data_IF_918210759299
#
_entry.id   IF_918210759299
#
_cell.length_a   1.000
_cell.length_b   1.000
_cell.length_c   1.000
_cell.angle_alpha   90.00
_cell.angle_beta   90.00
_cell.angle_gamma   90.00
#
_symmetry.space_group_name_H-M   'P 1'
#
loop_
_entity.id
_entity.type
_entity.pdbx_description
1 polymer ?
#
# COMPACT_ATOMS: atom_id res chain seq x y z
N UNK A 1 -16.97 -70.86 -20.19
CA UNK A 1 -17.28 -69.69 -20.18
C UNK A 1 -17.47 -68.58 -19.07
N UNK A 2 -17.74 -69.15 -18.00
CA UNK A 2 -17.37 -68.13 -17.03
C UNK A 2 -16.13 -67.73 -16.54
N UNK A 3 -15.26 -68.33 -16.68
CA UNK A 3 -14.08 -67.86 -16.37
C UNK A 3 -13.24 -66.69 -17.56
N UNK A 4 -13.40 -67.11 -18.63
CA UNK A 4 -12.70 -65.94 -19.67
C UNK A 4 -13.48 -65.26 -19.69
N UNK A 5 -15.18 -64.84 -19.34
CA UNK A 5 -15.59 -63.66 -19.03
C UNK A 5 -15.30 -63.03 -17.39
N UNK A 6 -14.81 -63.45 -17.02
CA UNK A 6 -14.34 -63.19 -15.29
C UNK A 6 -12.77 -62.33 -15.89
N UNK A 7 -12.36 -63.04 -16.32
CA UNK A 7 -10.84 -62.46 -17.29
C UNK A 7 -10.87 -61.30 -17.79
N UNK A 8 -11.82 -61.27 -19.06
CA UNK A 8 -11.96 -60.10 -19.71
C UNK A 8 -12.35 -58.77 -18.43
N UNK A 9 -13.09 -58.92 -17.47
CA UNK A 9 -13.63 -58.11 -16.65
C UNK A 9 -12.03 -57.51 -15.77
N UNK A 10 -11.43 -58.38 -15.49
CA UNK A 10 -10.00 -58.36 -14.60
C UNK A 10 -9.31 -57.16 -15.52
N UNK A 11 -9.11 -57.99 -17.00
CA UNK A 11 -8.26 -56.99 -17.82
C UNK A 11 -8.60 -55.22 -17.84
N UNK A 12 -10.04 -55.34 -18.26
CA UNK A 12 -10.82 -54.19 -18.10
C UNK A 12 -10.25 -53.01 -16.95
N UNK A 13 -10.79 -53.94 -16.05
CA UNK A 13 -10.36 -52.89 -14.39
C UNK A 13 -8.47 -52.69 -14.32
N UNK A 14 -7.55 -53.46 -14.76
CA UNK A 14 -6.28 -53.73 -14.90
C UNK A 14 -6.08 -52.51 -15.51
N UNK A 15 -6.39 -52.50 -17.16
CA UNK A 15 -6.39 -51.28 -17.80
C UNK A 15 -7.00 -50.24 -17.21
N UNK A 16 -7.94 -49.70 -16.65
CA UNK A 16 -8.40 -48.60 -16.22
C UNK A 16 -7.54 -48.08 -14.75
N UNK A 17 -6.91 -49.30 -14.02
CA UNK A 17 -6.16 -48.79 -12.82
C UNK A 17 -5.27 -48.61 -13.36
N UNK A 18 -3.80 -48.64 -14.37
CA UNK A 18 -3.29 -48.30 -14.77
C UNK A 18 -3.34 -46.69 -15.33
N UNK A 19 -4.37 -46.25 -16.16
CA UNK A 19 -4.82 -45.51 -16.63
C UNK A 19 -4.92 -44.29 -15.11
N UNK A 20 -5.57 -44.59 -14.71
CA UNK A 20 -5.74 -43.66 -13.42
C UNK A 20 -3.99 -43.59 -12.66
N UNK A 21 -3.02 -44.53 -12.40
CA UNK A 21 -1.97 -44.16 -11.97
C UNK A 21 -1.20 -43.39 -12.98
N UNK A 22 -1.30 -43.09 -14.02
CA UNK A 22 -0.67 -42.23 -15.33
C UNK A 22 -0.97 -41.03 -14.68
N UNK A 23 -2.67 -40.64 -14.66
CA UNK A 23 -3.36 -39.52 -14.09
C UNK A 23 -2.96 -39.10 -13.07
N UNK A 24 -2.72 -39.67 -11.88
CA UNK A 24 -2.11 -39.39 -10.25
C UNK A 24 -0.73 -38.64 -10.74
N UNK A 25 -0.14 -39.10 -11.84
CA UNK A 25 1.81 -38.90 -11.72
C UNK A 25 1.62 -37.61 -12.88
N UNK A 26 0.90 -37.52 -13.51
CA UNK A 26 0.37 -36.14 -13.90
C UNK A 26 0.23 -35.33 -13.24
N UNK A 27 -1.03 -35.10 -12.59
CA UNK A 27 -1.56 -34.53 -11.49
C UNK A 27 -0.23 -34.27 -10.57
N UNK A 28 0.93 -35.35 -10.01
CA UNK A 28 1.73 -34.97 -9.09
C UNK A 28 2.75 -33.73 -9.67
N UNK A 29 3.37 -34.58 -10.51
CA UNK A 29 4.05 -33.62 -11.43
C UNK A 29 3.71 -31.75 -12.12
N UNK A 30 2.17 -31.62 -12.59
CA UNK A 30 1.94 -30.48 -12.18
C UNK A 30 2.01 -29.82 -10.84
N UNK A 31 1.43 -30.55 -10.08
CA UNK A 31 1.53 -29.65 -8.29
C UNK A 31 2.72 -29.75 -8.25
N UNK A 32 4.24 -30.16 -8.45
CA UNK A 32 5.58 -30.00 -8.41
C UNK A 32 5.76 -28.60 -8.88
N UNK A 33 5.49 -28.63 -10.12
CA UNK A 33 5.97 -26.98 -10.85
C UNK A 33 5.23 -26.29 -10.27
N UNK A 34 4.21 -26.19 -9.85
CA UNK A 34 3.41 -25.03 -9.20
C UNK A 34 3.93 -24.77 -8.02
N UNK A 35 4.11 -25.58 -7.12
CA UNK A 35 5.27 -25.29 -5.63
C UNK A 35 6.12 -25.08 -5.79
N UNK A 36 7.17 -25.52 -7.26
CA UNK A 36 8.25 -24.81 -7.29
C UNK A 36 8.35 -23.41 -7.58
N UNK A 37 7.38 -23.19 -8.22
CA UNK A 37 7.45 -21.52 -8.80
C UNK A 37 6.43 -21.15 -7.52
N UNK A 38 6.24 -21.28 -6.60
CA UNK A 38 5.73 -20.48 -5.32
C UNK A 38 6.62 -20.26 -4.40
N UNK A 39 7.62 -21.65 -4.17
CA UNK A 39 8.79 -21.22 -3.63
C UNK A 39 9.53 -20.60 -3.95
N UNK A 40 9.73 -20.94 -5.25
CA UNK A 40 10.49 -19.19 -5.76
C UNK A 40 9.83 -17.81 -5.84
N UNK A 41 8.69 -17.62 -6.09
CA UNK A 41 8.24 -16.79 -5.19
C UNK A 41 8.35 -15.82 -3.86
N UNK A 42 8.20 -17.19 -3.00
CA UNK A 42 8.44 -17.10 -1.91
C UNK A 42 9.73 -16.74 -1.56
N UNK A 43 10.75 -16.93 -2.02
CA UNK A 43 12.22 -16.07 -1.88
C UNK A 43 12.34 -14.95 -2.28
N UNK A 44 11.75 -14.28 -3.42
CA UNK A 44 11.55 -12.99 -3.94
C UNK A 44 11.17 -12.35 -3.07
N UNK A 45 10.01 -12.60 -2.71
CA UNK A 45 8.80 -11.86 -1.29
C UNK A 45 9.61 -11.70 0.11
N UNK A 46 10.80 -12.62 0.38
CA UNK A 46 11.48 -12.81 1.73
C UNK A 46 12.39 -12.12 1.27
N UNK A 47 13.59 -11.86 0.36
CA UNK A 47 14.14 -10.56 -0.18
C UNK A 47 13.63 -9.07 -0.38
N UNK A 48 12.31 -9.07 -0.77
CA UNK A 48 11.55 -7.80 -0.72
C UNK A 48 11.43 -7.48 0.82
N UNK A 49 10.65 -8.48 1.43
CA UNK A 49 10.31 -8.20 3.00
C UNK A 49 11.98 -7.43 3.81
N UNK A 50 13.21 -8.22 3.76
CA UNK A 50 14.19 -7.56 3.91
C UNK A 50 14.87 -6.40 3.53
N UNK A 51 14.56 -5.77 1.95
CA UNK A 51 14.60 -4.67 1.04
C UNK A 51 13.83 -3.57 1.96
N UNK A 52 12.54 -4.18 2.47
CA UNK A 52 11.60 -3.11 2.91
C UNK A 52 12.17 -2.48 4.34
N UNK A 53 12.60 -3.31 5.38
CA UNK A 53 13.13 -3.25 6.75
C UNK A 53 14.20 -2.36 6.63
N UNK A 54 15.35 -2.39 5.31
CA UNK A 54 16.03 -1.98 5.38
C UNK A 54 15.97 -0.25 5.25
N UNK A 55 14.85 -0.23 4.12
CA UNK A 55 14.22 1.30 3.94
C UNK A 55 13.32 1.78 4.56
N UNK A 56 12.59 1.41 5.70
CA UNK A 56 12.00 1.39 6.46
C UNK A 56 12.82 2.61 8.13
N UNK A 57 14.32 2.05 7.60
CA UNK A 57 15.52 2.64 8.67
C UNK A 57 15.97 3.36 7.85
N UNK A 58 15.96 3.82 6.73
CA UNK A 58 16.84 4.77 5.47
C UNK A 58 16.33 6.05 5.85
N UNK A 59 17.02 7.34 6.17
CA UNK A 59 17.01 8.75 6.44
C UNK A 59 16.58 9.08 4.96
N UNK A 60 15.44 10.16 5.27
CA UNK A 60 14.32 10.69 4.45
C UNK A 60 13.07 9.63 4.33
N UNK A 61 12.87 8.56 4.22
CA UNK A 61 12.00 7.18 4.52
C UNK A 61 10.97 7.28 5.93
N UNK A 62 10.01 7.28 5.82
CA UNK A 62 8.86 7.00 6.58
C UNK A 62 9.32 5.44 7.56
N UNK A 63 9.15 5.35 8.92
CA UNK A 63 9.05 4.13 9.43
C UNK A 63 8.40 3.10 9.62
N UNK A 64 7.52 3.40 8.78
CA UNK A 64 6.07 2.69 8.11
C UNK A 64 5.87 1.78 7.07
N UNK A 65 5.74 0.89 6.61
CA UNK A 65 5.61 0.17 5.53
C UNK A 65 4.16 0.71 4.92
N UNK A 66 3.69 1.85 4.15
CA UNK A 66 2.81 2.25 3.79
C UNK A 66 3.32 2.55 2.37
N UNK A 67 2.35 2.16 1.46
CA UNK A 67 2.51 2.74 -0.11
C UNK A 67 2.35 4.21 -0.36
N UNK A 68 2.25 4.66 -1.44
CA UNK A 68 2.06 6.11 -1.47
C UNK A 68 1.28 6.34 -2.81
N UNK A 69 0.23 5.80 -2.66
CA UNK A 69 -1.39 6.18 -4.06
C UNK A 69 -1.25 7.57 -4.43
N UNK A 70 -0.70 8.75 -3.74
CA UNK A 70 -1.23 9.80 -4.41
C UNK A 70 0.46 10.37 -5.02
N UNK A 71 0.03 10.55 -6.37
CA UNK A 71 0.86 11.28 -7.13
C UNK A 71 0.58 12.51 -7.33
N UNK A 72 1.34 13.52 -6.49
CA UNK A 72 1.10 15.08 -6.23
C UNK A 72 2.12 15.70 -6.34
N UNK A 73 2.75 16.53 -7.65
CA UNK A 73 4.10 16.73 -7.65
C UNK A 73 3.70 18.17 -8.18
N UNK A 74 4.90 18.53 -8.83
CA UNK A 74 4.92 19.87 -10.05
C UNK A 74 3.39 20.03 -10.74
N UNK A 75 3.15 21.17 -11.14
CA UNK A 75 1.69 21.55 -12.03
C UNK A 75 2.30 22.74 -12.52
N UNK A 76 3.35 23.20 -12.74
CA UNK A 76 3.58 24.57 -13.10
C UNK A 76 2.36 25.08 -14.69
N UNK A 77 1.78 24.52 -14.92
CA UNK A 77 0.75 25.01 -16.37
C UNK A 77 -0.33 24.88 -15.51
N UNK A 78 -0.54 24.94 -13.98
CA UNK A 78 -2.03 24.53 -13.83
C UNK A 78 -2.41 26.24 -13.50
N UNK A 79 -4.10 26.49 -13.68
CA UNK A 79 -4.62 27.45 -13.58
C UNK A 79 -5.48 27.84 -12.60
N UNK A 80 -4.97 29.21 -11.83
CA UNK A 80 -5.64 29.20 -10.00
C UNK A 80 -6.35 30.19 -10.26
N UNK A 81 -7.02 30.16 -9.15
CA UNK A 81 -8.49 31.00 -9.19
C UNK A 81 -8.80 31.08 -7.42
N UNK A 82 -9.31 32.22 -7.39
CA UNK A 82 -9.36 32.52 -5.82
C UNK A 82 -10.59 33.09 -5.22
N UNK A 83 -11.72 32.37 -4.38
CA UNK A 83 -13.10 32.79 -4.02
C UNK A 83 -13.30 32.97 -2.76
N UNK A 84 -14.06 33.75 -1.94
CA UNK A 84 -14.55 33.69 -0.32
C UNK A 84 -14.08 35.19 0.11
N UNK A 85 -14.09 35.49 1.60
CA UNK A 85 -13.37 36.56 1.66
C UNK A 85 -12.15 36.79 2.17
N UNK A 86 -12.03 37.82 0.94
CA UNK A 86 -10.32 38.79 1.73
C UNK A 86 -10.26 39.96 0.79
N UNK A 87 -9.39 40.57 0.18
CA UNK A 87 -9.01 42.01 -0.48
C UNK A 87 -7.82 41.88 -0.99
N UNK A 88 -7.68 42.27 -2.49
CA UNK A 88 -6.69 41.71 -3.44
C UNK A 88 -5.76 43.12 -2.79
N UNK A 89 -4.40 42.69 -2.82
CA UNK A 89 -3.50 43.18 -2.83
C UNK A 89 -2.53 43.78 -4.13
N UNK A 90 -2.56 45.30 -4.37
CA UNK A 90 -1.58 45.14 -5.49
C UNK A 90 0.28 45.05 -5.07
N UNK A 91 0.96 44.39 -6.21
CA UNK A 91 2.27 44.43 -6.02
C UNK A 91 3.08 45.48 -4.85
N UNK A 92 2.96 46.27 -5.45
CA UNK A 92 3.56 47.72 -4.82
C UNK A 92 3.20 47.78 -3.03
N UNK A 93 1.37 47.35 -2.77
CA UNK A 93 1.47 47.56 -1.67
C UNK A 93 1.68 46.32 -0.61
N UNK A 94 2.20 44.79 -1.39
CA UNK A 94 2.36 44.49 -0.38
C UNK A 94 4.15 44.09 -0.79
N UNK A 95 5.10 44.77 -1.49
CA UNK A 95 5.89 45.12 -1.24
C UNK A 95 6.39 46.10 -0.33
N UNK A 96 6.00 47.30 -0.17
CA UNK A 96 5.32 48.15 1.37
C UNK A 96 5.19 47.75 2.42
N UNK A 97 4.48 46.85 2.39
CA UNK A 97 4.26 46.04 3.54
C UNK A 97 5.38 44.96 4.13
N UNK A 98 6.10 44.28 3.21
CA UNK A 98 7.13 43.57 3.04
C UNK A 98 8.45 44.45 4.09
N UNK A 99 8.68 45.43 3.01
CA UNK A 99 9.58 46.09 3.55
C UNK A 99 10.12 47.04 4.69
N UNK A 100 8.31 47.52 5.20
CA UNK A 100 8.19 48.17 6.72
C UNK A 100 8.17 47.06 7.42
N UNK A 101 8.58 46.06 7.93
CA UNK A 101 7.89 44.98 8.71
C UNK A 101 8.80 44.07 8.75
N UNK A 102 10.35 44.61 8.48
CA UNK A 102 11.80 43.81 8.06
C UNK A 102 12.04 42.24 8.01
N UNK A 103 10.83 41.90 7.07
CA UNK A 103 10.58 40.92 6.83
C UNK A 103 12.18 40.08 5.82
N UNK A 104 13.17 39.79 5.75
CA UNK A 104 14.55 39.80 5.28
C UNK A 104 14.26 38.72 4.25
N UNK A 105 13.38 37.79 4.43
CA UNK A 105 12.95 36.49 3.63
C UNK A 105 12.39 36.45 2.57
N UNK A 106 11.61 37.75 2.06
CA UNK A 106 10.89 37.40 0.59
C UNK A 106 11.75 38.53 0.36
N UNK A 107 12.24 38.20 -1.36
CA UNK A 107 12.97 39.31 -1.93
C UNK A 107 12.09 39.70 -3.01
N UNK A 108 12.38 40.56 -3.45
CA UNK A 108 11.86 41.31 -4.85
C UNK A 108 11.40 40.50 -5.55
N UNK A 109 12.24 39.50 -6.09
CA UNK A 109 12.40 38.20 -6.97
C UNK A 109 11.54 37.06 -6.59
N UNK A 110 11.04 36.68 -4.93
CA UNK A 110 10.25 35.71 -4.96
C UNK A 110 9.05 36.32 -5.07
N UNK A 111 8.42 37.44 -5.19
CA UNK A 111 7.13 38.05 -5.71
C UNK A 111 7.23 38.42 -7.26
N UNK A 112 7.86 38.27 -7.89
CA UNK A 112 7.94 38.00 -9.29
C UNK A 112 8.54 37.13 -10.00
N UNK A 113 8.53 35.87 -9.17
CA UNK A 113 8.43 34.28 -10.07
C UNK A 113 7.06 33.86 -10.58
N UNK A 114 6.35 34.68 -10.92
CA UNK A 114 5.04 34.13 -11.69
C UNK A 114 3.47 35.12 -11.30
N UNK A 115 2.33 34.72 -11.57
CA UNK A 115 1.38 35.41 -11.48
C UNK A 115 0.60 34.66 -10.10
N UNK A 116 1.38 35.36 -9.00
CA UNK A 116 1.21 35.09 -7.36
C UNK A 116 -0.62 36.12 -7.51
N UNK A 117 -1.46 35.72 -6.82
CA UNK A 117 -2.14 36.91 -6.21
C UNK A 117 -2.20 36.93 -4.76
N UNK A 118 -1.64 38.18 -4.47
CA UNK A 118 -1.40 38.62 -2.98
C UNK A 118 -3.17 38.99 -2.50
N UNK A 119 -3.21 38.70 -1.23
CA UNK A 119 -5.08 38.79 -0.77
C UNK A 119 -4.13 38.84 0.60
N UNK A 120 -5.19 40.37 1.23
CA UNK A 120 -5.14 40.42 2.67
C UNK A 120 -6.56 39.82 3.19
N UNK A 121 -6.45 39.00 4.28
CA UNK A 121 -6.76 38.06 5.31
C UNK A 121 -7.18 38.42 6.32
N UNK A 122 -8.26 39.20 6.45
CA UNK A 122 -9.12 38.99 8.34
C UNK A 122 -9.01 37.81 9.01
N UNK A 123 -8.69 37.79 11.10
CA UNK A 123 -9.25 37.37 11.54
C UNK A 123 -10.61 36.42 10.92
N UNK A 124 -10.53 34.80 11.25
CA UNK A 124 -11.90 34.43 11.05
C UNK A 124 -12.15 34.06 9.71
N UNK A 125 -11.95 34.62 8.58
CA UNK A 125 -12.21 34.56 7.40
C UNK A 125 -11.53 33.55 6.52
N UNK A 126 -13.05 32.66 5.81
CA UNK A 126 -12.73 31.48 4.87
C UNK A 126 -12.53 31.76 3.45
N UNK A 127 -11.21 31.29 2.46
CA UNK A 127 -11.43 31.64 1.62
C UNK A 127 -10.85 30.22 0.66
N UNK A 128 -10.85 29.89 -0.57
CA UNK A 128 -10.65 28.41 -1.48
C UNK A 128 -9.74 29.30 -2.66
N UNK A 129 -8.54 28.49 -2.71
CA UNK A 129 -7.84 28.65 -3.97
C UNK A 129 -8.12 27.05 -4.49
N UNK A 130 -8.57 27.56 -6.07
CA UNK A 130 -8.75 26.29 -6.66
C UNK A 130 -7.65 26.69 -7.57
N UNK A 131 -7.03 25.13 -7.92
CA UNK A 131 -6.25 25.10 -9.25
C UNK A 131 -6.71 23.65 -10.05
N UNK A 132 -7.19 23.73 -11.47
CA UNK A 132 -7.56 23.20 -12.89
C UNK A 132 -5.87 23.14 -14.20
N UNK A 133 -6.28 21.91 -14.78
CA UNK A 133 -5.68 22.41 -15.88
C UNK A 133 -4.28 21.47 -15.31
N UNK A 134 -4.56 20.07 -14.27
CA UNK A 134 -3.46 19.87 -14.40
C UNK A 134 -3.26 18.45 -14.51
N UNK A 135 -1.72 18.06 -15.15
CA UNK A 135 -1.39 17.29 -16.15
C UNK A 135 -0.53 15.96 -15.32
N UNK A 136 0.12 15.85 -13.68
CA UNK A 136 0.61 15.02 -13.68
C UNK A 136 0.61 14.60 -12.29
N UNK A 137 -1.07 14.61 -11.81
CA UNK A 137 -1.62 14.08 -10.33
C UNK A 137 -2.45 13.48 -10.60
N UNK A 138 -2.52 12.16 -9.98
CA UNK A 138 -2.95 11.06 -9.77
C UNK A 138 -3.49 10.51 -8.59
N UNK A 139 -4.52 9.94 -8.33
CA UNK A 139 -4.49 9.28 -6.99
C UNK A 139 -5.07 7.75 -7.34
N UNK A 140 -3.86 6.77 -7.40
CA UNK A 140 -3.77 5.92 -8.32
C UNK A 140 -4.00 5.50 -9.25
N UNK A 141 -4.35 5.13 -9.83
CA UNK A 141 -5.12 5.32 -11.61
C UNK A 141 -5.75 6.68 -11.67
N UNK A 142 -6.66 6.82 -10.74
CA UNK A 142 -7.40 7.99 -10.96
C UNK A 142 -6.85 9.41 -11.40
N UNK A 143 -6.99 10.25 -12.42
CA UNK A 143 -6.47 12.03 -12.93
C UNK A 143 -7.02 12.70 -12.13
N UNK A 144 -6.67 13.61 -11.33
CA UNK A 144 -6.69 14.57 -10.38
C UNK A 144 -6.76 15.94 -11.62
N UNK A 145 -8.05 16.46 -11.84
CA UNK A 145 -8.43 17.38 -12.56
C UNK A 145 -8.23 18.49 -11.87
N UNK A 146 -8.89 18.86 -10.41
CA UNK A 146 -8.88 20.01 -10.15
C UNK A 146 -8.60 19.81 -8.31
N UNK A 147 -7.85 20.60 -8.01
CA UNK A 147 -7.45 20.76 -6.74
C UNK A 147 -8.19 21.63 -5.89
N UNK A 148 -8.81 21.54 -4.50
CA UNK A 148 -9.46 22.74 -3.79
C UNK A 148 -8.44 22.97 -2.40
N UNK A 149 -7.85 23.93 -2.42
CA UNK A 149 -7.58 24.38 -0.92
C UNK A 149 -8.32 25.22 0.04
N UNK A 150 -9.48 24.89 0.85
CA UNK A 150 -10.06 25.53 1.54
C UNK A 150 -9.40 25.65 2.71
N UNK A 151 -9.04 27.40 2.97
CA UNK A 151 -8.42 27.93 3.92
C UNK A 151 -8.96 28.98 5.02
N UNK A 152 -9.11 28.57 6.32
CA UNK A 152 -9.54 29.49 7.48
C UNK A 152 -8.75 30.24 8.30
N UNK A 153 -8.38 31.39 8.42
CA UNK A 153 -7.50 32.10 8.86
C UNK A 153 -7.83 32.37 10.53
N UNK A 154 -7.13 31.16 11.38
CA UNK A 154 -7.16 31.30 12.98
C UNK A 154 -6.65 32.02 13.60
N UNK A 155 -5.66 32.85 12.82
CA UNK A 155 -4.92 33.92 14.09
C UNK A 155 -5.85 35.18 14.66
N UNK A 156 -5.35 35.81 15.27
CA UNK A 156 -5.95 37.05 16.03
C UNK A 156 -5.56 38.49 15.37
N UNK A 157 -4.94 38.47 14.21
CA UNK A 157 -4.33 39.35 13.54
C UNK A 157 -4.49 39.48 12.20
N UNK A 158 -5.00 40.79 11.10
CA UNK A 158 -4.85 40.67 9.93
C UNK A 158 -3.65 39.61 9.18
N UNK A 159 -3.40 39.05 7.96
CA UNK A 159 -2.38 38.70 7.16
C UNK A 159 -2.31 38.99 6.18
N UNK A 160 -1.37 38.75 5.34
CA UNK A 160 -1.06 38.65 3.51
C UNK A 160 -0.74 36.94 3.37
N UNK A 161 -1.41 36.57 2.54
CA UNK A 161 -1.41 35.17 1.90
C UNK A 161 -1.03 35.63 0.65
N UNK A 162 -0.05 34.07 0.31
CA UNK A 162 0.10 34.21 -1.32
C UNK A 162 0.07 32.97 -1.52
N UNK A 163 -0.72 32.93 -3.02
CA UNK A 163 -0.94 31.32 -3.45
C UNK A 163 -0.20 31.25 -4.83
N UNK A 164 0.72 30.39 -4.69
CA UNK A 164 1.64 30.11 -5.83
C UNK A 164 0.81 29.76 -7.05
N UNK A 165 1.25 29.50 -7.76
CA UNK A 165 0.87 29.50 -9.75
C UNK A 165 0.72 27.77 -9.52
N UNK A 166 1.28 26.87 -8.87
CA UNK A 166 1.48 25.80 -8.75
C UNK A 166 1.08 24.97 -7.49
N UNK A 167 0.17 24.25 -7.04
CA UNK A 167 -0.32 24.16 -5.86
C UNK A 167 0.51 23.38 -5.43
N UNK A 168 1.26 22.30 -5.58
CA UNK A 168 2.13 21.34 -4.84
C UNK A 168 3.49 22.00 -4.60
N UNK A 169 3.73 23.16 -4.53
CA UNK A 169 4.88 24.42 -4.29
C UNK A 169 4.48 24.82 -2.92
N UNK A 170 5.21 25.53 -2.62
CA UNK A 170 5.06 26.32 -1.06
C UNK A 170 3.61 27.57 -1.22
N UNK A 171 3.10 28.04 -0.23
CA UNK A 171 2.13 28.65 0.06
C UNK A 171 2.95 29.57 1.19
N UNK A 172 2.69 30.74 1.01
CA UNK A 172 3.67 31.64 1.68
C UNK A 172 2.28 32.23 2.35
N UNK A 173 2.54 32.94 3.63
CA UNK A 173 1.91 33.68 4.55
C UNK A 173 2.88 34.59 6.06
N UNK A 174 2.98 35.39 5.75
CA UNK A 174 3.19 36.84 6.86
C UNK A 174 2.06 36.87 7.31
N UNK A 175 2.12 37.55 8.87
CA UNK A 175 1.38 38.30 10.13
C UNK A 175 2.97 39.11 11.01
N UNK A 176 2.56 40.74 10.92
CA UNK A 176 3.50 41.04 11.17
C UNK A 176 3.45 40.95 12.97
N UNK A 177 2.55 40.96 13.72
CA UNK A 177 2.53 40.35 15.14
C UNK A 177 2.08 39.21 15.24
N UNK A 178 2.55 38.52 16.12
CA UNK A 178 2.18 37.15 15.97
C UNK A 178 1.34 36.25 15.57
N UNK A 179 1.20 34.77 16.27
CA UNK A 179 -0.49 33.99 16.17
C UNK A 179 -0.55 34.18 14.91
N UNK A 180 0.34 33.43 13.90
CA UNK A 180 -0.33 33.18 12.32
C UNK A 180 -0.67 31.85 12.50
N UNK A 181 -1.80 31.01 12.01
CA UNK A 181 -2.31 30.15 11.78
C UNK A 181 -3.53 29.87 11.52
N UNK A 182 -3.56 28.78 10.39
CA UNK A 182 -4.35 28.45 9.11
C UNK A 182 -5.04 27.39 9.31
N UNK A 183 -6.03 27.13 9.17
CA UNK A 183 -6.57 25.77 8.59
C UNK A 183 -6.67 25.31 7.20
N UNK A 184 -6.17 24.63 6.72
CA UNK A 184 -6.25 23.55 5.44
C UNK A 184 -7.13 22.81 5.24
N UNK A 185 -7.74 22.53 4.10
CA UNK A 185 -8.22 21.54 4.06
C UNK A 185 -8.33 20.86 2.21
N UNK A 186 -7.76 20.20 1.49
CA UNK A 186 -7.57 20.35 0.28
C UNK A 186 -8.48 19.28 0.11
N UNK A 187 -8.80 19.58 -0.84
CA UNK A 187 -9.78 18.45 -1.83
C UNK A 187 -9.89 18.35 -3.04
N UNK A 188 -9.48 16.63 -3.88
CA UNK A 188 -9.01 16.81 -4.89
C UNK A 188 -10.73 16.00 -5.63
N UNK A 189 -10.72 16.44 -6.85
CA UNK A 189 -11.37 16.01 -8.08
C UNK A 189 -11.12 15.39 -9.37
N UNK A 190 -11.83 14.76 -10.02
CA UNK A 190 -11.50 14.19 -11.17
C UNK A 190 -12.34 14.91 -12.29
N UNK A 191 -12.60 14.37 -13.50
CA UNK A 191 -12.74 14.88 -14.90
C UNK A 191 -14.32 15.20 -14.64
N UNK A 192 -15.06 14.05 -14.33
CA UNK A 192 -16.89 14.60 -13.99
C UNK A 192 -17.11 15.39 -12.45
N UNK A 193 -15.98 16.07 -11.99
CA UNK A 193 -16.21 16.88 -11.26
C UNK A 193 -16.38 16.27 -9.37
N UNK A 194 -16.37 15.13 -9.36
CA UNK A 194 -16.52 13.86 -8.11
C UNK A 194 -15.36 14.24 -7.11
N UNK A 195 -15.61 14.43 -6.13
CA UNK A 195 -14.85 14.13 -5.31
C UNK A 195 -14.04 12.78 -5.49
N UNK A 196 -12.38 13.11 -5.42
CA UNK A 196 -11.90 11.68 -5.21
C UNK A 196 -11.01 11.22 -3.90
N UNK A 197 -11.58 9.74 -3.15
CA UNK A 197 -11.38 9.55 -1.70
C UNK A 197 -9.72 9.51 -1.44
N UNK A 198 -9.57 10.46 -0.69
CA UNK A 198 -7.91 10.45 -0.28
C UNK A 198 -7.67 9.36 0.69
N UNK A 199 -8.33 8.52 1.54
CA UNK A 199 -7.99 7.85 2.23
C UNK A 199 -6.55 7.15 1.47
N UNK A 200 -5.74 6.51 3.03
CA UNK A 200 -4.41 6.03 2.67
C UNK A 200 -3.30 7.00 1.61
N UNK A 201 -3.69 8.13 1.29
CA UNK A 201 -2.72 9.14 1.01
C UNK A 201 -1.72 9.76 1.97
N UNK A 202 -0.65 9.78 1.51
CA UNK A 202 0.97 10.23 2.23
C UNK A 202 0.68 11.94 1.58
N UNK A 203 1.02 12.82 2.39
CA UNK A 203 0.83 14.08 2.48
C UNK A 203 2.28 14.80 2.89
N UNK A 204 3.00 15.16 2.30
CA UNK A 204 4.59 15.72 2.55
C UNK A 204 4.28 17.37 3.09
N UNK A 205 4.00 17.44 4.57
CA UNK A 205 4.06 18.43 5.34
C UNK A 205 5.69 19.54 5.37
N UNK A 206 6.05 20.26 4.74
CA UNK A 206 7.00 20.35 4.27
C UNK A 206 7.34 22.10 4.77
N UNK A 207 8.47 22.40 4.64
CA UNK A 207 9.09 23.56 4.96
C UNK A 207 8.96 23.99 6.11
N UNK A 208 8.80 23.07 7.45
CA UNK A 208 8.90 23.00 8.62
C UNK A 208 10.12 23.96 9.57
N UNK A 209 10.83 25.01 9.60
CA UNK A 209 11.14 25.86 9.67
C UNK A 209 11.43 26.00 11.50
N UNK A 210 12.95 26.09 11.80
CA UNK A 210 12.38 26.76 13.63
C UNK A 210 13.78 27.40 13.59
N UNK A 211 14.05 28.60 14.09
CA UNK A 211 14.95 29.28 14.78
C UNK A 211 15.47 29.05 16.09
N UNK A 212 14.59 27.90 16.94
CA UNK A 212 14.50 27.11 18.15
C UNK A 212 13.71 27.41 18.85
N UNK A 213 14.07 26.59 20.33
CA UNK A 213 13.14 26.72 21.81
C UNK A 213 12.63 28.49 21.35
N UNK A 214 11.15 29.03 21.62
CA UNK A 214 11.00 30.11 21.87
C UNK A 214 11.13 31.18 21.10
N UNK A 215 11.76 31.14 19.64
CA UNK A 215 11.91 31.61 18.90
C UNK A 215 11.17 31.18 17.86
N UNK A 216 11.21 31.87 16.66
CA UNK A 216 10.12 31.69 15.54
C UNK A 216 10.05 29.88 15.34
N UNK A 217 9.17 29.52 14.72
CA UNK A 217 8.85 27.95 14.66
C UNK A 217 7.40 28.00 13.86
N UNK A 218 7.71 27.47 12.68
CA UNK A 218 6.61 26.65 11.81
C UNK A 218 5.82 25.22 12.48
N UNK A 219 4.94 24.89 12.53
CA UNK A 219 4.43 23.99 12.65
C UNK A 219 2.69 23.22 12.29
N UNK A 220 2.85 22.09 11.88
CA UNK A 220 1.15 21.62 11.71
C UNK A 220 0.77 20.44 12.71
N UNK A 221 -0.48 20.82 12.95
CA UNK A 221 -1.26 20.23 14.26
C UNK A 221 -2.40 20.17 13.65
N UNK A 222 -3.69 20.08 14.87
CA UNK A 222 -5.02 19.82 14.78
C UNK A 222 -5.38 19.43 13.38
N UNK A 223 -4.63 17.82 13.64
CA UNK A 223 -5.03 16.98 12.00
C UNK A 223 -6.68 16.53 12.57
N UNK A 224 -7.74 16.52 11.21
CA UNK A 224 -8.67 15.79 11.44
C UNK A 224 -8.69 14.89 10.32
N UNK A 225 -8.86 13.78 10.65
CA UNK A 225 -8.71 12.46 9.82
C UNK A 225 -7.29 12.61 9.17
N UNK A 226 -6.07 12.91 9.80
CA UNK A 226 -4.49 12.69 9.19
C UNK A 226 -4.40 12.42 10.18
N UNK A 227 -3.10 11.57 10.68
CA UNK A 227 -2.28 11.03 11.01
C UNK A 227 -0.92 11.48 11.01
N UNK A 228 -0.35 12.18 11.47
CA UNK A 228 0.95 12.59 11.61
C UNK A 228 2.52 11.59 11.87
N UNK A 229 3.00 11.59 11.18
CA UNK A 229 3.92 10.57 10.63
C UNK A 229 5.84 11.41 10.22
N UNK A 230 6.30 11.04 11.61
CA UNK A 230 7.65 11.12 11.31
C UNK A 230 8.37 10.72 10.11
N UNK A 231 9.60 11.29 9.44
CA UNK A 231 10.87 10.56 8.99
C UNK A 231 11.63 10.63 9.42
N UNK A 232 12.23 9.43 8.87
CA UNK A 232 13.27 9.08 9.85
C UNK A 232 14.38 10.16 9.47
N UNK A 233 15.30 11.02 10.35
CA UNK A 233 16.64 11.78 9.78
C UNK A 233 16.01 13.16 9.99
N UNK A 234 14.78 13.27 9.96
CA UNK A 234 13.97 14.68 9.85
C UNK A 234 14.45 15.91 10.87
N UNK A 235 14.66 16.45 11.25
CA UNK A 235 14.53 17.48 12.26
C UNK A 235 12.74 17.58 13.11
N UNK A 236 11.89 17.70 12.22
CA UNK A 236 10.50 17.55 12.47
C UNK A 236 10.45 16.41 13.09
N UNK A 237 10.12 17.12 14.60
CA UNK A 237 9.53 15.74 15.25
C UNK A 237 8.11 15.51 15.68
N UNK A 238 7.37 14.68 16.13
CA UNK A 238 5.80 14.43 16.46
C UNK A 238 5.74 14.66 17.80
N UNK A 239 5.14 15.88 18.20
CA UNK A 239 4.63 16.43 19.53
C UNK A 239 3.65 16.40 20.16
N UNK A 240 3.38 15.57 20.96
CA UNK A 240 1.64 15.73 21.12
C UNK A 240 1.15 15.79 19.97
N UNK A 241 0.94 15.33 18.60
CA UNK A 241 0.33 15.67 17.66
C UNK A 241 0.44 16.82 16.99
N UNK A 242 1.87 17.33 17.53
CA UNK A 242 2.28 18.65 16.55
C UNK A 242 2.92 18.15 15.83
N UNK A 243 3.08 18.46 14.40
CA UNK A 243 4.76 18.42 13.82
C UNK A 243 5.42 19.69 13.73
N UNK A 244 6.83 19.68 14.97
CA UNK A 244 7.49 20.54 14.73
C UNK A 244 8.45 20.22 14.82
N UNK A 245 9.84 21.36 14.17
CA UNK A 245 11.26 21.32 14.91
C UNK A 245 11.51 22.11 16.40
N UNK A 246 12.10 20.66 17.04
CA UNK A 246 12.04 21.13 18.77
C UNK A 246 13.20 22.05 18.82
N UNK A 247 14.18 22.09 17.58
CA UNK A 247 15.63 22.72 17.80
C UNK A 247 15.81 23.27 16.46
N UNK A 248 16.60 24.60 16.30
CA UNK A 248 17.26 24.75 14.86
C UNK A 248 17.38 23.68 14.49
N UNK A 249 17.01 24.22 12.96
CA UNK A 249 17.26 23.24 11.85
C UNK A 249 17.38 24.20 10.46
N UNK A 250 17.09 25.45 10.48
CA UNK A 250 17.45 26.81 9.59
C UNK A 250 19.12 26.84 9.09
N UNK A 251 19.31 26.86 10.05
CA UNK A 251 21.19 27.48 10.11
C UNK A 251 22.02 26.43 10.62
N UNK A 252 23.11 25.88 9.53
CA UNK A 252 24.10 25.11 9.81
C UNK A 252 24.84 25.27 10.47
N UNK A 253 25.32 26.34 11.01
CA UNK A 253 26.67 27.30 12.11
C UNK A 253 26.09 27.48 13.76
N UNK A 254 24.89 26.99 13.38
CA UNK A 254 24.04 27.09 14.98
C UNK A 254 23.68 26.18 15.50
N UNK A 255 23.95 24.91 14.78
CA UNK A 255 23.94 23.56 15.18
C UNK A 255 22.88 22.58 14.32
N UNK A 256 22.23 23.33 13.40
CA UNK A 256 21.56 22.48 11.86
C UNK A 256 22.70 21.23 11.20
N UNK A 257 22.33 20.32 10.78
CA UNK A 257 22.72 19.65 9.97
C UNK A 257 22.99 20.47 8.73
N UNK A 258 22.23 20.44 8.06
CA UNK A 258 21.99 21.39 7.10
C UNK A 258 21.47 22.66 7.02
N UNK A 259 21.89 23.92 6.03
CA UNK A 259 21.23 24.94 6.28
C UNK A 259 19.73 25.16 5.45
N UNK A 260 18.86 26.05 5.46
CA UNK A 260 17.67 26.25 5.24
C UNK A 260 17.85 26.32 3.43
N UNK A 261 19.11 26.57 2.91
CA UNK A 261 19.23 26.79 1.35
C UNK A 261 19.53 25.82 0.68
N UNK A 262 19.74 24.62 1.58
CA UNK A 262 20.07 23.01 1.39
C UNK A 262 19.11 22.34 0.81
N UNK A 263 18.22 22.30 2.14
CA UNK A 263 17.01 21.60 2.04
C UNK A 263 15.38 22.12 2.23
N UNK A 264 15.35 23.46 2.44
CA UNK A 264 14.50 24.41 2.20
C UNK A 264 13.71 24.33 0.77
N UNK A 265 14.36 23.58 0.02
CA UNK A 265 14.10 24.11 -1.34
C UNK A 265 13.12 22.82 -2.29
N UNK A 266 12.00 23.37 -2.70
CA UNK A 266 11.60 22.70 -3.41
C UNK A 266 12.10 21.81 -4.37
N UNK A 267 12.30 20.57 -4.40
CA UNK A 267 12.68 19.55 -5.33
C UNK A 267 14.57 19.14 -4.62
N UNK A 268 14.51 19.69 -3.86
CA UNK A 268 16.04 19.60 -2.86
C UNK A 268 16.08 17.72 -2.70
N UNK A 269 16.73 17.12 -2.46
CA UNK A 269 17.60 15.67 -1.97
C UNK A 269 17.13 15.74 -0.85
N UNK A 270 17.49 16.67 -0.17
CA UNK A 270 16.85 16.83 1.38
C UNK A 270 16.29 17.39 1.93
N UNK A 271 14.69 17.99 0.97
CA UNK A 271 13.37 18.51 1.61
C UNK A 271 12.72 17.17 2.69
N UNK A 272 12.81 16.60 2.93
CA UNK A 272 12.84 15.37 3.81
C UNK A 272 13.20 16.26 5.27
N UNK A 273 14.11 16.92 5.61
CA UNK A 273 14.60 17.06 6.74
C UNK A 273 14.07 18.42 7.72
N UNK A 274 13.19 19.12 6.61
CA UNK A 274 12.57 20.14 7.21
C UNK A 274 10.86 20.00 7.04
N UNK A 275 10.52 18.56 6.96
CA UNK A 275 9.06 17.95 7.10
C UNK A 275 8.98 16.76 7.77
N UNK A 276 7.62 16.66 7.87
CA UNK A 276 6.89 15.45 8.17
C UNK A 276 5.87 14.83 7.47
N UNK A 277 4.87 13.77 7.72
CA UNK A 277 3.89 13.50 6.95
C UNK A 277 2.45 13.31 7.68
N UNK A 278 1.75 13.51 6.86
CA UNK A 278 0.19 13.25 6.89
C UNK A 278 -0.51 11.91 6.39
N UNK A 279 -0.54 11.03 7.28
CA UNK A 279 -1.52 10.08 6.74
C UNK A 279 -3.27 10.29 6.80
N UNK A 280 -3.38 10.46 5.52
CA UNK A 280 -4.93 10.13 5.57
C UNK A 280 -5.64 9.38 5.77
N UNK A 281 -6.81 9.54 6.53
CA UNK A 281 -7.97 8.17 6.69
C UNK A 281 -9.62 8.72 6.99
N UNK A 282 -9.51 9.55 6.07
CA UNK A 282 -11.21 9.82 5.61
C UNK A 282 -10.84 10.73 4.40
N UNK A 283 -12.22 10.99 4.05
CA UNK A 283 -12.43 11.95 2.56
C UNK A 283 -12.50 13.34 2.88
N UNK A 284 -12.82 13.96 3.97
CA UNK A 284 -12.65 15.01 4.26
C UNK A 284 -11.18 15.87 5.33
N UNK A 285 -10.26 15.69 4.76
CA UNK A 285 -9.14 15.79 5.65
C UNK A 285 -8.94 17.25 6.28
N UNK A 286 -8.31 17.74 7.20
CA UNK A 286 -7.89 18.81 7.63
C UNK A 286 -6.74 19.10 8.65
N UNK A 287 -5.81 20.21 8.80
CA UNK A 287 -4.61 20.21 9.49
C UNK A 287 -4.86 21.80 9.58
N UNK A 288 -3.86 21.64 10.53
CA UNK A 288 -3.78 23.67 10.89
C UNK A 288 -1.92 23.75 11.03
N UNK A 289 -1.55 24.81 10.47
CA UNK A 289 -0.49 25.69 9.86
C UNK A 289 -0.47 26.47 10.76
N UNK A 290 1.20 26.87 11.39
CA UNK A 290 0.90 28.13 12.37
C UNK A 290 2.84 28.25 12.82
N UNK A 291 3.21 29.46 13.50
CA UNK A 291 4.09 29.88 13.43
C UNK A 291 3.90 29.91 15.23
N UNK A 292 4.77 29.83 15.97
CA UNK A 292 4.42 30.42 17.57
C UNK A 292 4.81 31.71 17.66
N UNK A 293 5.76 32.40 17.35
CA UNK A 293 6.24 34.12 17.44
C UNK A 293 5.93 34.44 16.19
N UNK A 294 5.15 34.40 15.82
CA UNK A 294 4.60 35.41 14.02
C UNK A 294 5.91 34.98 13.47
N UNK A 295 5.96 36.67 12.32
CA UNK A 295 6.89 36.04 11.12
C UNK A 295 5.87 35.79 10.07
N UNK A 296 7.15 34.94 9.40
CA UNK A 296 6.26 34.30 8.14
C UNK A 296 6.54 32.90 8.18
N UNK A 297 5.78 32.12 7.63
CA UNK A 297 5.09 30.67 7.27
C UNK A 297 5.40 30.58 5.72
N UNK A 298 6.56 29.03 5.16
CA UNK A 298 6.26 28.80 3.98
C UNK A 298 6.42 27.14 4.32
N UNK A 299 4.83 27.17 3.76
CA UNK A 299 4.25 25.71 3.57
C UNK A 299 4.36 25.30 2.54
N UNK A 300 4.28 24.18 2.20
CA UNK A 300 4.63 22.95 1.31
C UNK A 300 3.73 21.97 1.44
N UNK A 301 3.04 21.31 0.62
CA UNK A 301 1.92 20.23 0.52
C UNK A 301 1.86 19.45 -0.61
N UNK A 302 2.27 18.11 -0.59
CA UNK A 302 2.37 17.46 -1.67
C UNK A 302 2.48 16.01 -1.50
N UNK A 303 2.88 15.43 -2.50
CA UNK A 303 2.97 14.04 -2.57
C UNK A 303 4.46 13.40 -2.32
N UNK A 304 5.42 13.69 -2.54
CA UNK A 304 6.59 13.47 -2.61
C UNK A 304 6.82 12.94 -0.99
N UNK A 305 6.47 11.96 -1.00
CA UNK A 305 7.08 11.29 0.02
C UNK A 305 7.60 9.71 -0.06
N UNK A 306 8.96 9.58 0.39
CA UNK A 306 9.71 8.39 0.06
C UNK A 306 9.07 7.54 1.45
N UNK A 307 8.79 6.22 0.70
CA UNK A 307 7.88 5.26 1.47
C UNK A 307 7.64 3.75 0.62
N UNK A 308 7.52 2.85 1.29
CA UNK A 308 7.31 1.73 0.76
C UNK A 308 6.19 0.84 1.11
N UNK A 309 4.69 0.15 0.27
CA UNK A 309 3.99 -0.27 0.79
C UNK A 309 4.88 -2.24 0.79
N UNK A 310 4.05 -2.71 2.07
CA UNK A 310 4.29 -4.26 1.85
C UNK A 310 4.25 -4.89 1.05
N UNK A 311 5.09 -5.80 0.44
CA UNK A 311 5.04 -6.70 -0.82
C UNK A 311 4.22 -7.93 -0.32
N UNK A 312 3.09 -7.69 -1.62
CA UNK A 312 2.23 -8.90 -1.64
C UNK A 312 2.78 -10.36 -1.54
N UNK A 313 2.04 -11.13 -0.15
CA UNK A 313 2.93 -12.57 -0.33
C UNK A 313 1.99 -13.20 -0.97
N UNK A 314 3.18 -13.82 -2.08
CA UNK A 314 2.30 -15.11 -2.85
C UNK A 314 1.45 -16.14 -2.12
N UNK A 315 0.69 -16.64 -3.17
CA UNK A 315 -0.96 -17.13 -2.69
C UNK A 315 -0.19 -19.03 -2.79
N UNK A 316 -0.34 -19.64 -1.66
CA UNK A 316 0.06 -20.99 -1.47
C UNK A 316 -0.96 -21.84 -2.54
N UNK A 317 0.03 -22.73 -3.49
CA UNK A 317 -0.77 -23.46 -4.10
C UNK A 317 -1.72 -24.56 -2.98
N UNK A 318 -2.77 -24.53 -3.55
CA UNK A 318 -3.52 -25.95 -3.39
C UNK A 318 -2.80 -27.15 -3.46
N UNK A 319 -3.27 -28.02 -2.64
CA UNK A 319 -2.78 -29.26 -3.10
C UNK A 319 -3.77 -30.32 -3.99
N UNK A 320 -3.52 -30.95 -4.46
CA UNK A 320 -4.17 -31.68 -5.64
C UNK A 320 -5.50 -32.48 -5.15
N UNK A 321 -6.46 -32.19 -5.66
CA UNK A 321 -7.59 -33.25 -5.11
C UNK A 321 -7.76 -34.68 -5.69
N UNK A 322 -7.23 -35.72 -5.52
CA UNK A 322 -7.20 -36.69 -6.28
C UNK A 322 -8.84 -37.14 -6.14
N UNK A 323 -9.02 -37.54 -7.37
CA UNK A 323 -10.91 -38.03 -8.01
C UNK A 323 -9.98 -39.41 -7.35
N UNK A 324 -10.51 -40.63 -6.69
CA UNK A 324 -10.58 -41.68 -6.60
C UNK A 324 -11.03 -42.21 -7.68
N UNK A 325 -10.00 -42.96 -7.93
CA UNK A 325 -10.52 -44.61 -9.12
C UNK A 325 -11.36 -45.39 -8.84
N UNK A 326 -12.25 -45.72 -9.12
CA UNK A 326 -13.56 -46.08 -8.52
C UNK A 326 -12.61 -47.81 -8.10
N UNK A 327 -13.03 -48.24 -7.01
CA UNK A 327 -11.99 -49.43 -6.79
C UNK A 327 -13.18 -51.21 -7.58
N UNK A 328 -12.20 -51.86 -8.28
CA UNK A 328 -12.59 -52.40 -8.76
C UNK A 328 -12.91 -53.76 -7.49
N UNK A 329 -13.87 -54.23 -7.83
CA UNK A 329 -14.29 -55.43 -6.85
C UNK A 329 -14.26 -56.85 -7.72
N UNK A 330 -13.81 -58.06 -7.45
CA UNK A 330 -14.11 -59.26 -7.99
C UNK A 330 -15.24 -59.82 -7.22
N UNK A 331 -16.09 -59.75 -8.39
CA UNK A 331 -17.28 -61.06 -7.43
C UNK A 331 -16.56 -62.37 -7.21
N UNK A 332 -16.65 -63.16 -6.42
CA UNK A 332 -16.56 -64.69 -5.88
C UNK A 332 -18.05 -65.17 -7.06
N UNK A 333 -17.19 -65.71 -7.98
CA UNK A 333 -18.59 -66.74 -8.82
C UNK A 333 -18.31 -68.39 -7.69
N UNK A 334 -19.66 -68.75 -7.69
CA UNK A 334 -19.45 -70.20 -7.40
C UNK A 334 -18.73 -71.23 -8.56
N UNK A 335 -18.90 -70.73 -9.50
CA UNK A 335 -18.44 -71.66 -10.73
C UNK A 335 -17.17 -71.72 -10.87
N UNK A 336 -16.30 -71.16 -9.85
CA UNK A 336 -14.51 -71.66 -9.48
C UNK A 336 -14.10 -73.29 -8.90
N UNK A 337 -15.66 -73.73 -8.95
CA UNK A 337 -14.98 -74.87 -8.23
C UNK A 337 -15.20 -76.17 -9.59
N UNK A 338 -15.96 -75.78 -10.50
CA UNK A 338 -15.73 -76.73 -11.86
C UNK A 338 -15.01 -76.65 -13.12
N UNK A 339 -13.90 -75.66 -12.76
CA UNK A 339 -12.92 -75.35 -13.71
C UNK A 339 -11.48 -76.09 -13.20
N UNK A 340 -11.14 -76.87 -14.18
CA UNK A 340 -9.71 -77.64 -13.95
C UNK A 340 -8.68 -76.22 -14.07
N UNK A 341 -8.06 -75.86 -13.27
CA UNK A 341 -7.35 -75.00 -12.54
C UNK A 341 -5.89 -75.56 -12.71
N UNK A 342 -4.71 -74.56 -13.43
CA UNK A 342 -3.51 -75.23 -12.87
C UNK A 342 -2.86 -74.97 -11.42
N UNK A 343 -3.17 -75.80 -10.73
CA UNK A 343 -3.12 -75.80 -9.65
C UNK A 343 -1.71 -74.91 -8.55
N UNK A 344 -1.93 -73.71 -8.45
CA UNK A 344 -1.64 -73.24 -7.46
C UNK A 344 -2.08 -71.62 -7.79
N UNK A 345 -2.19 -71.09 -8.82
CA UNK A 345 -2.57 -69.79 -9.29
C UNK A 345 -3.71 -68.92 -8.88
N UNK A 346 -5.08 -70.04 -8.49
CA UNK A 346 -6.38 -69.60 -7.88
C UNK A 346 -6.29 -69.87 -6.37
N UNK A 347 -5.15 -70.96 -6.10
CA UNK A 347 -5.25 -71.23 -4.13
C UNK A 347 -5.14 -70.14 -3.78
N UNK A 348 -4.29 -69.62 -4.70
CA UNK A 348 -3.89 -68.38 -3.45
C UNK A 348 -4.64 -66.94 -3.60
N UNK A 349 -5.70 -67.06 -4.94
CA UNK A 349 -6.21 -65.70 -4.89
C UNK A 349 -7.52 -66.28 -3.78
N UNK A 350 -8.18 -67.48 -4.18
CA UNK A 350 -9.27 -67.80 -3.12
C UNK A 350 -8.87 -67.69 -1.66
N UNK A 351 -7.66 -68.57 -1.11
CA UNK A 351 -7.62 -68.12 0.39
C UNK A 351 -7.03 -66.91 0.51
N UNK A 352 -6.54 -66.04 -0.19
CA UNK A 352 -6.01 -65.23 0.49
C UNK A 352 -7.10 -64.01 0.82
N UNK A 353 -7.59 -62.83 -0.22
CA UNK A 353 -8.90 -61.91 0.48
C UNK A 353 -9.58 -62.00 -0.08
N UNK A 354 -10.03 -63.02 -0.81
CA UNK A 354 -11.31 -63.93 -1.38
C UNK A 354 -12.38 -64.71 -0.66
N UNK A 355 -12.00 -64.69 0.67
CA UNK A 355 -12.36 -65.69 1.22
C UNK A 355 -13.36 -64.71 2.77
N UNK A 356 -13.60 -63.37 2.88
CA UNK A 356 -14.27 -62.74 2.98
C UNK A 356 -15.64 -62.82 3.24
N UNK A 357 -16.79 -62.77 3.93
CA UNK A 357 -18.14 -63.25 4.18
C UNK A 357 -18.92 -62.41 2.84
N UNK A 358 -18.55 -61.25 2.93
CA UNK A 358 -18.84 -60.41 1.93
C UNK A 358 -18.69 -60.63 0.33
N UNK A 359 -18.34 -61.21 -0.27
CA UNK A 359 -18.18 -61.71 -1.75
C UNK A 359 -17.35 -60.94 -2.20
N UNK A 360 -17.00 -59.63 -1.49
CA UNK A 360 -16.36 -58.07 -2.12
C UNK A 360 -15.50 -58.36 -1.54
N UNK A 361 -13.72 -58.11 -2.60
CA UNK A 361 -12.90 -57.61 -1.65
C UNK A 361 -12.25 -56.28 -2.50
N UNK A 362 -12.26 -55.03 -1.72
CA UNK A 362 -11.78 -54.12 -2.37
C UNK A 362 -10.11 -53.95 -2.26
N UNK A 363 -9.52 -53.80 -2.72
CA UNK A 363 -8.20 -53.45 -2.72
C UNK A 363 -7.95 -52.34 -2.19
N UNK A 364 -6.94 -52.07 -0.84
CA UNK A 364 -6.42 -50.83 -0.94
C UNK A 364 -5.22 -50.49 -1.30
N UNK A 365 -4.91 -49.45 -1.81
CA UNK A 365 -3.99 -49.12 -2.29
C UNK A 365 -3.20 -48.30 -1.64
N UNK A 366 -3.45 -47.48 -0.15
CA UNK A 366 -2.87 -46.99 0.34
C UNK A 366 -2.03 -48.40 1.95
N UNK A 367 -2.78 -49.05 2.13
CA UNK A 367 -1.86 -50.04 2.44
C UNK A 367 -1.23 -51.21 1.46
N UNK A 368 -0.63 -51.60 1.04
CA UNK A 368 -0.16 -52.35 0.27
C UNK A 368 0.42 -53.36 0.79
N UNK A 369 0.61 -53.49 2.14
CA UNK A 369 1.79 -54.12 3.34
C UNK A 369 0.98 -55.08 4.02
N UNK A 370 -0.17 -55.06 4.34
CA UNK A 370 -1.63 -55.31 5.03
C UNK A 370 -2.12 -56.73 4.36
N UNK A 371 -1.12 -57.97 4.84
CA UNK A 371 -1.87 -58.75 4.29
C UNK A 371 -2.02 -58.75 2.96
N UNK A 372 -1.64 -59.60 2.15
CA UNK A 372 -1.59 -59.96 0.69
C UNK A 372 -3.11 -59.95 0.30
N UNK A 373 -3.22 -58.40 -0.20
CA UNK A 373 -4.53 -58.58 -1.36
C UNK A 373 -5.90 -58.38 -0.55
N UNK A 374 -5.94 -57.99 0.65
CA UNK A 374 -7.02 -57.69 1.37
C UNK A 374 -7.84 -55.95 0.86
N UNK A 375 -8.72 -56.56 0.00
CA UNK A 375 -9.78 -55.70 -0.40
C UNK A 375 -10.87 -54.69 0.87
N UNK A 376 -10.33 -54.22 1.19
CA UNK A 376 -11.75 -53.30 2.11
C UNK A 376 -12.41 -52.33 1.17
N UNK A 377 -14.01 -52.43 1.54
CA UNK A 377 -14.73 -51.26 1.12
C UNK A 377 -14.52 -50.44 1.50
N UNK A 378 -14.26 -49.88 2.61
CA UNK A 378 -14.02 -48.72 3.33
C UNK A 378 -12.69 -47.98 3.16
N UNK A 379 -11.51 -48.74 2.62
CA UNK A 379 -10.57 -48.03 2.06
C UNK A 379 -10.24 -47.85 0.68
N UNK A 380 -11.71 -47.62 -0.14
CA UNK A 380 -12.05 -47.28 -1.47
C UNK A 380 -12.03 -45.61 -1.02
N UNK A 381 -11.09 -45.61 -1.94
CA UNK A 381 -10.74 -43.99 -2.88
C UNK A 381 -12.29 -43.86 -2.98
N UNK A 382 -12.78 -42.43 -2.18
CA UNK A 382 -13.89 -41.57 -2.23
C UNK A 382 -14.05 -40.87 -2.96
N UNK A 383 -12.90 -40.50 -4.11
CA UNK A 383 -13.02 -39.31 -4.93
C UNK A 383 -12.61 -37.78 -4.34
N UNK A 384 -12.18 -38.10 -3.29
CA UNK A 384 -11.82 -36.26 -2.42
C UNK A 384 -10.75 -36.90 -1.52
N UNK A 385 -9.59 -37.43 -1.30
CA UNK A 385 -9.10 -37.48 -0.62
C UNK A 385 -7.37 -36.40 -1.67
N UNK A 386 -7.25 -35.43 -0.55
CA UNK A 386 -6.51 -34.53 -1.10
C UNK A 386 -4.87 -35.69 -0.55
N UNK A 387 -4.39 -35.47 -2.37
CA UNK A 387 -2.77 -35.67 -1.24
C UNK A 387 -2.13 -34.78 -0.73
N UNK A 388 -2.08 -34.82 0.82
CA UNK A 388 -1.46 -34.34 1.64
C UNK A 388 -0.49 -34.02 1.28
N UNK A 389 -0.05 -32.70 1.35
CA UNK A 389 1.47 -32.19 1.32
C UNK A 389 2.10 -32.82 2.98
N UNK A 390 2.96 -34.04 2.80
CA UNK A 390 3.83 -33.69 3.65
C UNK A 390 5.13 -33.50 3.29
#
# INVERSE_FOLDING_TARGET
MAYIDDLVVYNEHLANYKKGLLSLQDIQAKYNIIKSAYEAEMVEYNKALQNLQALLNTEGYINRPLGQPLVFTSEPNATKSLSGTFQYMTPTKAQSIIATNTINTVTANDLNKGPSDYIWVDPGRTFSVTYTNLSRSFMESVKIEKVVYTVTHLGTKPCMFLAYQDPARTIWMTSFIGDLKFRFRPAFYDNEGKAIPLANALFALNSLNSAGTGQVQEYVSNFSGIEPITINGSSVKNQNGTLIAPTRNDWKSEGSRWDATEWDVFGSPYEWYGAGVGLVNTDNPSLVVGNLKGGDIWFSFNGRVSSKGTPTKPSQPEAPVLVAIKPWAIRKSGTFKTLNRPSGFFKRRVNGSFTDKSNQHVYDINKPNQGSHRIRKSSVWTGQNKIGAN
#
